data_IF_894472135744
#
_entry.id   IF_894472135744
#
_cell.length_a   1.000
_cell.length_b   1.000
_cell.length_c   1.000
_cell.angle_alpha   90.00
_cell.angle_beta   90.00
_cell.angle_gamma   90.00
#
_symmetry.space_group_name_H-M   'P 1'
#
loop_
_entity.id
_entity.type
_entity.pdbx_description
1 polymer ?
#
# COMPACT_ATOMS: atom_id res chain seq x y z
N UNK A 1 15.98 -16.47 16.13
CA UNK A 1 15.43 -17.23 14.97
C UNK A 1 15.27 -17.36 14.12
N UNK A 2 14.86 -17.87 12.69
CA UNK A 2 14.00 -17.85 11.26
C UNK A 2 13.19 -17.21 11.58
N UNK A 3 12.17 -18.24 12.75
CA UNK A 3 10.61 -17.77 12.62
C UNK A 3 10.43 -16.37 13.05
N UNK A 4 11.10 -15.78 13.96
CA UNK A 4 11.18 -15.01 14.17
C UNK A 4 11.34 -13.14 13.60
N UNK A 5 12.19 -14.12 12.70
CA UNK A 5 12.67 -13.08 11.22
C UNK A 5 11.33 -13.14 10.41
N UNK A 6 11.12 -13.85 9.82
CA UNK A 6 9.97 -14.00 9.15
C UNK A 6 8.73 -13.29 9.70
N UNK A 7 8.23 -13.43 10.44
CA UNK A 7 7.41 -12.79 11.38
C UNK A 7 7.47 -10.95 11.59
N UNK A 8 8.72 -10.51 11.45
CA UNK A 8 9.06 -9.14 11.64
C UNK A 8 8.86 -9.08 9.87
N UNK A 9 9.42 -9.60 8.76
CA UNK A 9 9.54 -9.47 7.30
C UNK A 9 7.80 -9.27 6.67
N UNK A 10 6.71 -10.16 7.07
CA UNK A 10 5.43 -10.04 7.14
C UNK A 10 4.89 -8.94 7.98
N UNK A 11 5.30 -8.60 9.14
CA UNK A 11 4.45 -7.57 9.79
C UNK A 11 4.99 -6.35 9.16
N UNK A 12 6.19 -6.30 8.74
CA UNK A 12 6.85 -4.76 8.02
C UNK A 12 5.80 -4.68 6.73
N UNK A 13 5.56 -5.51 5.42
CA UNK A 13 4.92 -5.41 4.38
C UNK A 13 3.48 -5.48 4.82
N UNK A 14 2.94 -6.54 5.49
CA UNK A 14 1.48 -5.75 6.15
C UNK A 14 1.19 -4.34 6.30
N UNK A 15 2.33 -3.69 7.11
CA UNK A 15 2.42 -2.48 7.54
C UNK A 15 2.60 -1.49 5.77
N UNK A 16 3.39 -2.05 5.65
CA UNK A 16 3.53 -1.33 4.26
C UNK A 16 2.54 -1.52 3.11
N UNK A 17 1.65 -2.39 2.68
CA UNK A 17 0.42 -2.87 2.26
C UNK A 17 -0.54 -1.91 2.55
N UNK A 18 -0.80 -1.41 4.17
CA UNK A 18 -1.77 -0.61 4.85
C UNK A 18 -1.54 0.72 4.37
N UNK A 19 -0.50 0.96 4.70
CA UNK A 19 0.15 2.95 4.11
C UNK A 19 -0.58 3.01 2.71
N UNK A 20 -0.03 2.42 1.93
CA UNK A 20 -0.32 2.09 0.60
C UNK A 20 -1.85 2.32 0.39
N UNK A 21 -2.60 1.19 0.56
CA UNK A 21 -3.71 1.28 0.66
C UNK A 21 -4.32 2.72 0.91
N UNK A 22 -4.21 3.39 2.04
CA UNK A 22 -4.38 4.78 2.30
C UNK A 22 -4.53 5.77 1.38
N UNK A 23 -3.66 5.71 0.12
CA UNK A 23 -3.49 6.07 -1.52
C UNK A 23 -4.40 5.77 -2.55
N UNK A 24 -5.36 6.47 -2.77
CA UNK A 24 -6.15 6.44 -4.37
C UNK A 24 -4.71 5.93 -5.22
N UNK A 25 -3.84 6.25 -5.53
CA UNK A 25 -2.79 6.10 -6.24
C UNK A 25 -2.25 4.56 -6.38
N UNK A 26 -2.07 4.00 -5.64
CA UNK A 26 -2.01 2.33 -5.39
C UNK A 26 -3.50 1.99 -5.96
N UNK A 27 -4.28 2.45 -5.47
CA UNK A 27 -5.78 2.20 -6.20
C UNK A 27 -5.70 2.04 -7.91
N UNK A 28 -5.28 3.79 -8.39
CA UNK A 28 -5.46 3.46 -10.11
C UNK A 28 -3.98 2.99 -10.72
N UNK A 29 -2.95 2.60 -9.79
CA UNK A 29 -2.01 1.34 -10.09
C UNK A 29 -2.82 -0.16 -10.26
N UNK A 30 -3.62 -0.44 -9.27
CA UNK A 30 -4.39 -1.85 -9.39
C UNK A 30 -5.13 -1.84 -10.83
N UNK A 31 -5.92 -1.27 -11.17
CA UNK A 31 -7.05 -0.90 -11.90
C UNK A 31 -6.11 -1.20 -13.08
N UNK A 32 -5.42 0.15 -13.27
CA UNK A 32 -3.89 -0.32 -14.68
C UNK A 32 -3.58 -1.64 -14.72
N UNK A 33 -3.39 -2.37 -13.62
CA UNK A 33 -2.34 -3.69 -13.81
C UNK A 33 -3.77 -4.58 -14.09
N UNK A 34 -5.10 -4.50 -13.41
CA UNK A 34 -5.62 -5.56 -13.74
C UNK A 34 -6.31 -5.47 -15.12
N UNK A 35 -6.44 -4.21 -15.41
CA UNK A 35 -6.51 -3.94 -16.88
C UNK A 35 -5.34 -4.51 -18.02
N UNK A 36 -4.62 -4.31 -17.39
CA UNK A 36 -3.22 -4.68 -18.35
C UNK A 36 -3.61 -6.49 -18.41
N UNK A 37 -3.44 -6.96 -17.23
CA UNK A 37 -3.81 -8.62 -17.26
C UNK A 37 -4.97 -9.23 -17.57
N UNK A 38 -6.34 -8.19 -17.49
CA UNK A 38 -7.17 -8.51 -18.45
C UNK A 38 -7.18 -8.91 -19.92
N UNK A 39 -6.13 -7.41 -20.62
CA UNK A 39 -5.83 -7.25 -22.19
C UNK A 39 -4.54 -8.35 -22.13
N UNK A 40 -4.05 -9.05 -21.44
CA UNK A 40 -2.97 -9.73 -22.13
C UNK A 40 -1.81 -8.95 -21.88
N UNK A 41 -1.45 -8.01 -21.46
CA UNK A 41 -0.75 -6.91 -21.81
C UNK A 41 0.85 -7.25 -20.38
N UNK A 42 0.37 -7.98 -19.59
CA UNK A 42 1.28 -8.33 -18.60
C UNK A 42 0.98 -9.49 -17.93
N UNK A 43 1.81 -10.75 -17.82
CA UNK A 43 1.47 -12.01 -17.05
C UNK A 43 1.29 -12.14 -15.79
N UNK A 44 0.54 -13.05 -14.77
CA UNK A 44 -0.24 -12.84 -13.60
C UNK A 44 1.14 -12.99 -12.85
N UNK A 45 2.64 -13.67 -13.56
CA UNK A 45 3.90 -13.67 -12.51
C UNK A 45 4.08 -12.19 -12.32
N UNK A 46 3.91 -11.15 -13.14
CA UNK A 46 4.56 -10.20 -13.00
C UNK A 46 3.37 -8.80 -12.01
N UNK A 47 2.25 -9.32 -11.72
CA UNK A 47 1.89 -8.88 -10.50
C UNK A 47 2.01 -9.56 -9.35
N UNK A 48 2.05 -10.72 -9.54
CA UNK A 48 1.83 -11.55 -8.18
C UNK A 48 3.28 -12.37 -7.54
N UNK A 49 3.39 -12.78 -6.83
CA UNK A 49 4.51 -13.20 -6.43
C UNK A 49 3.49 -15.13 -6.43
N UNK A 50 4.51 -15.82 -7.78
CA UNK A 50 3.39 -16.90 -8.18
C UNK A 50 3.45 -18.01 -7.22
N UNK A 51 4.99 -18.40 -6.75
CA UNK A 51 5.20 -19.47 -5.75
C UNK A 51 4.15 -18.75 -4.29
N UNK A 52 4.40 -17.97 -3.49
CA UNK A 52 3.91 -17.70 -2.51
C UNK A 52 2.26 -17.66 -2.42
N UNK A 53 1.29 -17.04 -3.66
CA UNK A 53 0.12 -17.30 -3.87
C UNK A 53 -0.17 -18.92 -4.06
N UNK A 54 0.22 -19.60 -4.59
CA UNK A 54 0.19 -21.07 -5.09
C UNK A 54 0.09 -22.21 -4.28
N UNK A 55 1.45 -21.60 -3.46
CA UNK A 55 1.79 -22.56 -2.03
C UNK A 55 0.82 -21.93 -0.86
N UNK A 56 0.25 -21.24 -0.71
CA UNK A 56 -1.14 -20.75 0.22
C UNK A 56 -2.15 -21.09 0.01
N UNK A 57 -2.65 -21.36 -1.26
CA UNK A 57 -3.91 -22.18 -1.84
C UNK A 57 -3.50 -23.12 -2.18
N UNK A 58 -2.74 -23.94 -2.24
CA UNK A 58 -2.34 -25.64 -2.48
C UNK A 58 -1.23 -25.95 -1.29
N UNK A 59 -1.69 -25.80 0.01
CA UNK A 59 -0.77 -26.26 1.27
C UNK A 59 -0.46 -26.95 1.09
N UNK A 60 0.47 -27.52 1.71
CA UNK A 60 1.10 -29.23 1.81
C UNK A 60 0.17 -29.53 2.75
N UNK A 61 -0.15 -31.09 2.27
CA UNK A 61 -0.92 -31.92 3.50
C UNK A 61 -0.08 -32.18 4.74
N UNK A 62 -1.11 -31.22 6.38
CA UNK A 62 -0.57 -31.43 7.05
C UNK A 62 0.20 -32.98 7.73
N UNK A 63 1.05 -32.73 8.20
CA UNK A 63 1.88 -34.45 8.58
C UNK A 63 1.20 -35.35 9.94
N UNK A 64 0.30 -36.19 9.58
CA UNK A 64 -0.32 -36.95 9.99
C UNK A 64 0.34 -37.35 11.00
N UNK A 65 -0.53 -37.31 12.18
CA UNK A 65 -0.28 -38.16 13.39
C UNK A 65 0.19 -39.45 13.35
N UNK A 66 1.61 -39.92 13.80
CA UNK A 66 2.11 -41.18 13.50
C UNK A 66 1.57 -41.26 14.69
N UNK A 67 0.54 -42.05 14.90
CA UNK A 67 -0.19 -43.05 15.53
C UNK A 67 1.38 -44.37 16.07
N UNK A 68 1.50 -43.73 16.87
CA UNK A 68 2.91 -45.20 17.62
C UNK A 68 1.59 -46.25 17.75
N UNK A 69 1.21 -47.27 17.45
CA UNK A 69 1.05 -48.60 18.28
C UNK A 69 0.76 -49.00 16.73
N UNK A 70 1.95 -49.80 16.42
CA UNK A 70 1.37 -51.29 16.41
C UNK A 70 2.88 -51.80 16.36
N UNK A 71 3.13 -53.02 16.98
CA UNK A 71 3.88 -54.27 17.61
C UNK A 71 4.66 -54.63 16.60
N UNK A 72 6.21 -55.02 17.31
CA UNK A 72 7.16 -55.93 17.60
C UNK A 72 6.67 -57.26 16.42
N UNK A 73 7.20 -57.47 14.89
CA UNK A 73 8.29 -59.02 15.05
C UNK A 73 9.23 -58.39 13.87
N UNK A 74 9.97 -59.56 14.05
CA UNK A 74 11.03 -60.27 13.03
C UNK A 74 12.47 -59.47 13.00
N UNK A 75 13.28 -59.80 13.79
CA UNK A 75 14.69 -60.08 13.19
C UNK A 75 14.85 -61.28 12.38
N UNK A 76 15.53 -60.81 11.21
CA UNK A 76 16.75 -62.22 10.88
C UNK A 76 17.38 -61.53 10.06
N UNK A 77 18.62 -61.89 9.82
CA UNK A 77 19.85 -61.16 9.15
C UNK A 77 20.17 -61.50 7.95
N UNK A 78 21.54 -60.74 6.88
CA UNK A 78 22.10 -61.02 5.90
C UNK A 78 21.64 -60.38 4.50
N UNK A 79 21.60 -59.54 3.70
CA UNK A 79 23.30 -59.16 3.77
C UNK A 79 23.46 -59.22 2.15
N UNK A 80 23.80 -58.24 1.47
CA UNK A 80 24.56 -58.36 0.25
C UNK A 80 24.65 -56.70 -0.23
N UNK A 81 25.94 -56.89 -1.20
CA UNK A 81 26.59 -55.24 -1.29
C UNK A 81 26.09 -54.48 -2.59
N UNK A 82 25.86 -54.07 -3.05
CA UNK A 82 25.62 -53.48 -4.65
C UNK A 82 25.61 -51.42 -4.76
N UNK A 83 27.36 -51.73 -4.69
CA UNK A 83 27.81 -50.31 -5.10
C UNK A 83 27.97 -50.26 -6.87
N UNK A 84 27.47 -49.05 -7.32
CA UNK A 84 27.18 -48.04 -8.41
C UNK A 84 25.98 -48.07 -9.59
N UNK A 85 25.36 -47.45 -9.94
CA UNK A 85 25.74 -46.60 -11.18
C UNK A 85 24.77 -45.60 -10.96
N UNK A 86 25.74 -44.37 -11.56
CA UNK A 86 25.27 -43.06 -12.05
C UNK A 86 24.26 -43.21 -12.49
N UNK A 87 22.92 -42.18 -12.13
CA UNK A 87 21.79 -41.54 -13.46
C UNK A 87 21.88 -40.40 -12.59
N UNK A 88 22.61 -39.02 -12.72
CA UNK A 88 21.71 -38.14 -12.95
C UNK A 88 20.41 -37.59 -12.16
N UNK A 89 20.92 -36.41 -11.70
CA UNK A 89 20.14 -35.54 -11.38
C UNK A 89 17.99 -35.60 -11.60
N UNK A 90 17.65 -36.36 -10.91
CA UNK A 90 16.52 -36.16 -10.80
C UNK A 90 15.24 -35.02 -10.46
N UNK A 91 15.76 -34.47 -8.91
CA UNK A 91 15.14 -33.45 -8.31
C UNK A 91 14.55 -32.70 -8.40
N UNK A 92 14.53 -32.03 -9.57
CA UNK A 92 13.42 -31.29 -10.38
C UNK A 92 12.06 -31.60 -10.82
N UNK A 93 11.52 -32.88 -10.80
CA UNK A 93 10.80 -33.38 -11.50
C UNK A 93 9.61 -33.42 -11.23
N UNK A 94 9.15 -32.81 -10.03
CA UNK A 94 7.87 -32.30 -9.42
C UNK A 94 7.70 -30.99 -8.96
N UNK A 95 8.31 -30.12 -9.29
CA UNK A 95 7.38 -28.74 -9.41
C UNK A 95 6.89 -28.13 -10.70
N UNK A 96 5.80 -28.26 -10.56
CA UNK A 96 4.63 -27.29 -11.71
C UNK A 96 5.01 -26.23 -12.08
N UNK A 97 4.94 -26.48 -13.47
CA UNK A 97 5.45 -25.43 -13.97
C UNK A 97 4.98 -23.71 -14.18
N UNK A 98 5.92 -22.74 -14.30
CA UNK A 98 5.11 -21.54 -13.85
C UNK A 98 3.84 -20.95 -14.71
N UNK A 99 4.30 -21.30 -15.97
CA UNK A 99 2.89 -21.48 -17.34
C UNK A 99 1.19 -22.41 -16.19
N UNK A 100 1.73 -23.62 -15.61
CA UNK A 100 0.59 -24.36 -15.25
C UNK A 100 0.43 -23.74 -13.78
N UNK A 101 0.76 -23.19 -13.00
CA UNK A 101 0.65 -22.42 -11.71
C UNK A 101 -0.32 -21.09 -12.14
N UNK A 102 0.05 -20.04 -13.42
CA UNK A 102 -0.36 -19.01 -13.75
C UNK A 102 -1.90 -18.97 -13.74
N UNK A 103 -2.20 -20.48 -15.02
CA UNK A 103 -3.44 -20.91 -15.49
C UNK A 103 -3.90 -21.29 -14.32
N UNK A 104 -3.99 -21.79 -13.46
CA UNK A 104 -4.74 -22.37 -12.20
C UNK A 104 -5.02 -21.17 -11.31
N UNK A 105 -4.06 -20.06 -11.24
CA UNK A 105 -4.33 -18.88 -10.34
C UNK A 105 -4.87 -17.70 -10.61
N UNK A 106 -5.16 -17.99 -11.95
CA UNK A 106 -5.71 -16.67 -12.63
C UNK A 106 -6.89 -16.52 -12.76
N UNK A 107 -7.85 -17.22 -12.28
CA UNK A 107 -9.17 -17.15 -12.05
C UNK A 107 -9.30 -16.23 -10.85
N UNK A 108 -8.85 -17.02 -10.13
CA UNK A 108 -8.93 -16.59 -8.42
C UNK A 108 -8.66 -15.58 -8.10
N UNK A 109 -7.35 -15.32 -8.75
CA UNK A 109 -6.84 -13.54 -8.91
C UNK A 109 -7.57 -12.40 -8.88
N UNK A 110 -8.16 -12.87 -10.51
CA UNK A 110 -9.07 -11.69 -11.11
C UNK A 110 -10.09 -11.41 -10.45
N UNK A 111 -10.67 -12.46 -9.83
CA UNK A 111 -11.88 -12.43 -8.93
C UNK A 111 -12.12 -11.51 -8.02
N UNK A 112 -10.49 -12.02 -7.24
CA UNK A 112 -10.26 -10.88 -6.33
C UNK A 112 -9.81 -8.97 -6.26
N UNK A 113 -9.01 -9.18 -7.80
CA UNK A 113 -8.83 -8.03 -8.26
C UNK A 113 -10.17 -7.15 -8.48
N UNK A 114 -11.41 -8.38 -8.90
CA UNK A 114 -12.59 -7.32 -9.54
C UNK A 114 -13.19 -7.07 -7.79
N UNK A 115 -12.85 -7.90 -6.76
CA UNK A 115 -13.66 -7.41 -5.35
C UNK A 115 -13.10 -6.45 -5.26
N UNK A 116 -11.78 -6.29 -5.33
CA UNK A 116 -10.88 -5.12 -4.71
C UNK A 116 -11.77 -3.94 -5.29
N UNK A 117 -11.63 -3.95 -6.60
CA UNK A 117 -12.43 -2.56 -7.28
C UNK A 117 -13.69 -2.31 -7.51
N UNK A 118 -14.62 -3.06 -7.37
CA UNK A 118 -15.84 -2.44 -6.80
C UNK A 118 -15.64 -1.94 -5.11
N UNK A 119 -14.81 -2.30 -3.73
CA UNK A 119 -14.56 -1.48 -3.22
C UNK A 119 -13.92 -0.47 -2.73
N UNK A 120 -12.96 -0.06 -3.64
CA UNK A 120 -12.46 0.66 -4.08
C UNK A 120 -13.13 1.63 -4.16
N UNK A 121 -14.06 1.88 -5.46
CA UNK A 121 -15.12 2.21 -6.34
C UNK A 121 -16.13 3.04 -5.26
N UNK A 122 -16.62 2.30 -3.81
CA UNK A 122 -17.44 2.73 -2.89
C UNK A 122 -16.16 3.58 -2.19
N UNK A 123 -14.94 2.99 -1.84
CA UNK A 123 -14.03 3.94 -0.90
C UNK A 123 -13.87 5.69 -1.34
N UNK A 124 -13.65 5.23 -2.83
CA UNK A 124 -13.09 6.47 -3.66
C UNK A 124 -14.00 7.75 -3.51
N UNK A 125 -15.76 7.32 -3.46
CA UNK A 125 -16.81 8.21 -3.26
C UNK A 125 -16.59 8.87 -1.66
N UNK A 126 -16.11 8.13 -0.60
CA UNK A 126 -16.24 8.33 0.55
C UNK A 126 -14.78 9.40 0.96
N UNK A 127 -13.81 8.93 -0.13
CA UNK A 127 -12.71 9.92 0.33
C UNK A 127 -13.26 11.14 -0.73
N UNK A 128 -13.71 11.55 -1.75
CA UNK A 128 -13.92 12.54 -2.40
C UNK A 128 -15.05 13.35 -1.59
N UNK A 129 -15.64 12.80 -0.63
CA UNK A 129 -16.85 13.50 0.60
C UNK A 129 -16.09 13.96 1.34
N UNK A 130 -14.88 12.98 2.10
CA UNK A 130 -14.11 13.75 3.19
C UNK A 130 -13.31 14.55 2.48
N UNK A 131 -12.57 14.85 1.15
CA UNK A 131 -12.01 15.83 0.99
C UNK A 131 -12.84 16.88 1.16
N UNK A 132 -14.19 17.19 0.64
CA UNK A 132 -14.85 17.80 0.51
C UNK A 132 -15.46 18.93 1.92
N UNK A 133 -15.82 17.60 2.61
CA UNK A 133 -15.96 18.05 4.06
C UNK A 133 -14.89 18.64 4.63
N UNK A 134 -13.77 18.12 4.66
CA UNK A 134 -12.33 19.04 5.14
C UNK A 134 -12.73 20.70 4.56
N UNK A 135 -12.20 20.64 2.92
CA UNK A 135 -12.60 21.74 2.73
C UNK A 135 -13.55 23.05 2.99
N UNK A 136 -14.36 22.40 3.69
CA UNK A 136 -15.96 23.19 4.77
C UNK A 136 -15.37 23.18 6.16
N UNK A 137 -14.20 22.87 6.33
CA UNK A 137 -14.14 22.35 8.14
C UNK A 137 -14.70 21.59 8.77
N UNK A 138 -15.51 20.59 8.12
CA UNK A 138 -16.02 19.30 8.50
C UNK A 138 -15.16 17.97 8.58
N UNK A 139 -15.70 17.02 9.44
CA UNK A 139 -15.23 15.48 8.82
C UNK A 139 -16.33 14.77 8.60
N UNK A 140 -16.15 13.65 7.66
CA UNK A 140 -17.29 12.99 7.82
C UNK A 140 -18.34 12.73 8.41
N UNK A 141 -19.54 11.98 8.39
CA UNK A 141 -20.36 11.36 9.86
C UNK A 141 -19.83 10.08 10.28
N UNK A 142 -20.77 9.58 11.61
CA UNK A 142 -20.08 8.83 12.07
C UNK A 142 -20.45 7.41 11.12
N UNK A 143 -21.49 7.22 10.26
CA UNK A 143 -21.55 6.16 9.30
C UNK A 143 -20.94 5.94 8.46
N UNK A 144 -20.73 7.20 7.73
CA UNK A 144 -19.73 7.30 6.87
C UNK A 144 -18.27 6.74 7.08
N UNK A 145 -18.15 7.38 8.35
CA UNK A 145 -16.66 7.05 8.65
C UNK A 145 -16.39 5.27 8.72
N UNK A 146 -17.56 5.00 9.67
CA UNK A 146 -17.55 3.26 10.10
C UNK A 146 -17.50 2.56 8.63
N UNK A 147 -18.17 2.97 7.49
CA UNK A 147 -18.21 2.56 6.10
C UNK A 147 -16.90 2.59 5.43
N UNK A 148 -15.98 3.62 5.65
CA UNK A 148 -14.74 4.35 5.40
C UNK A 148 -13.62 3.24 5.67
N UNK A 149 -13.77 3.26 7.19
CA UNK A 149 -12.93 2.29 7.98
C UNK A 149 -13.56 0.69 7.51
N UNK A 150 -14.55 -0.08 7.20
CA UNK A 150 -14.57 -1.39 7.26
C UNK A 150 -14.20 -1.38 5.26
N UNK A 151 -14.59 -0.57 4.50
CA UNK A 151 -13.88 -0.64 3.11
C UNK A 151 -12.17 -0.81 2.47
N UNK A 152 -11.70 0.40 3.64
CA UNK A 152 -10.27 0.39 3.89
C UNK A 152 -9.19 -1.19 4.18
N UNK A 153 -10.43 -1.59 5.63
CA UNK A 153 -9.71 -2.67 6.07
C UNK A 153 -10.30 -3.75 4.89
N UNK A 154 -11.43 -3.87 4.29
CA UNK A 154 -11.45 -5.11 3.40
C UNK A 154 -10.46 -4.82 2.27
N UNK A 155 -10.23 -4.05 1.92
CA UNK A 155 -8.96 -4.08 0.46
C UNK A 155 -7.66 -4.15 1.08
N UNK A 156 -7.62 -3.80 2.22
CA UNK A 156 -6.15 -4.03 2.71
C UNK A 156 -5.96 -6.16 2.84
N UNK A 157 -6.73 -6.57 3.51
CA UNK A 157 -7.09 -8.01 3.48
C UNK A 157 -7.28 -8.34 2.03
N UNK A 158 -7.75 -8.45 1.30
CA UNK A 158 -7.83 -8.77 -0.36
C UNK A 158 -6.74 -8.29 -0.96
N UNK A 159 -5.86 -7.31 -0.77
CA UNK A 159 -4.80 -7.01 -1.31
C UNK A 159 -3.80 -8.08 -0.59
N UNK A 160 -3.43 -8.28 0.42
CA UNK A 160 -2.79 -9.25 1.14
C UNK A 160 -2.89 -10.78 0.93
N UNK A 161 -4.15 -11.45 0.23
CA UNK A 161 -4.14 -12.77 -0.67
C UNK A 161 -3.70 -12.72 -1.69
N UNK A 162 -3.58 -11.89 -2.35
CA UNK A 162 -2.79 -11.76 -3.63
C UNK A 162 -2.00 -12.02 -3.32
N UNK A 163 -0.55 -11.74 -2.50
CA UNK A 163 1.00 -11.39 -2.64
C UNK A 163 1.07 -10.43 -3.60
N UNK A 164 0.62 -9.64 -3.88
CA UNK A 164 1.79 -8.68 -4.90
C UNK A 164 3.41 -8.62 -5.04
N UNK A 165 3.60 -8.90 -6.01
CA UNK A 165 4.95 -8.82 -6.12
C UNK A 165 5.89 -7.59 -6.06
N UNK A 166 6.79 -7.85 -5.25
CA UNK A 166 7.48 -7.00 -4.84
C UNK A 166 8.25 -5.99 -5.26
N UNK A 167 8.33 -6.10 -6.93
CA UNK A 167 8.91 -4.76 -7.51
C UNK A 167 7.54 -3.89 -8.40
N UNK A 168 6.51 -4.60 -7.63
CA UNK A 168 5.27 -3.91 -8.02
C UNK A 168 4.77 -2.98 -6.45
N UNK A 169 5.26 -3.43 -5.40
CA UNK A 169 5.40 -2.78 -4.42
C UNK A 169 6.14 -1.64 -4.32
N UNK A 170 7.45 -2.55 -4.62
CA UNK A 170 8.45 -1.54 -4.78
C UNK A 170 7.80 0.07 -5.60
N UNK A 171 7.77 -0.12 -6.63
CA UNK A 171 7.15 1.00 -7.83
C UNK A 171 5.84 2.10 -6.78
N UNK A 172 5.30 1.14 -6.56
CA UNK A 172 4.19 2.19 -5.97
C UNK A 172 4.94 2.95 -4.44
N UNK A 173 5.59 2.30 -3.85
CA UNK A 173 6.51 3.12 -2.85
C UNK A 173 6.94 4.28 -3.26
N UNK A 174 7.92 4.09 -4.14
CA UNK A 174 8.82 4.71 -5.26
C UNK A 174 7.87 6.45 -5.62
N UNK A 175 6.60 5.65 -6.32
CA UNK A 175 5.85 6.96 -6.34
C UNK A 175 5.16 7.79 -5.06
N UNK A 176 4.61 7.15 -4.21
CA UNK A 176 4.40 8.08 -2.63
C UNK A 176 5.66 8.64 -2.17
N UNK A 177 6.65 8.53 -2.35
CA UNK A 177 8.23 8.46 -2.07
C UNK A 177 8.18 9.88 -3.01
N UNK A 178 8.40 9.91 -4.14
CA UNK A 178 8.48 11.41 -5.14
C UNK A 178 7.27 12.24 -5.04
N UNK A 179 5.58 11.69 -4.44
CA UNK A 179 4.79 12.74 -4.23
C UNK A 179 5.47 13.88 -2.54
N UNK A 180 5.33 12.96 -1.76
CA UNK A 180 5.89 12.92 -0.36
C UNK A 180 6.93 14.23 -0.57
N UNK A 181 8.10 14.41 -1.58
CA UNK A 181 9.28 14.49 -1.76
C UNK A 181 8.86 16.10 -2.29
N UNK A 182 7.55 16.45 -3.64
CA UNK A 182 7.35 17.18 -3.57
C UNK A 182 6.29 18.29 -3.10
N UNK A 183 5.89 17.44 -2.06
CA UNK A 183 4.54 17.97 -0.64
C UNK A 183 5.99 19.02 0.37
N UNK A 184 6.53 18.40 0.78
CA UNK A 184 7.91 18.69 1.90
C UNK A 184 8.51 20.02 1.00
N UNK A 185 8.71 19.68 -0.37
CA UNK A 185 9.43 20.61 -1.23
C UNK A 185 8.30 22.10 -0.98
N UNK A 186 7.37 22.26 -1.41
CA UNK A 186 5.79 23.42 -1.68
C UNK A 186 6.16 23.71 0.13
N UNK A 187 6.15 22.79 1.03
CA UNK A 187 5.87 23.37 2.51
C UNK A 187 7.24 23.88 3.41
N UNK A 188 8.40 23.52 2.40
CA UNK A 188 9.13 24.13 2.80
C UNK A 188 9.83 25.64 2.09
N UNK A 189 9.10 25.72 1.00
CA UNK A 189 8.96 27.20 0.45
C UNK A 189 8.20 28.18 0.51
N UNK A 190 7.13 27.67 1.18
CA UNK A 190 6.15 28.77 1.84
C UNK A 190 6.84 29.07 3.85
N UNK A 191 7.19 28.10 4.11
CA UNK A 191 7.91 28.19 5.32
C UNK A 191 9.11 29.19 5.58
N UNK A 192 9.82 28.83 4.37
CA UNK A 192 11.25 29.87 4.18
C UNK A 192 10.51 31.36 3.51
N UNK A 193 9.78 31.54 2.83
CA UNK A 193 9.29 32.29 3.07
C UNK A 193 8.28 33.39 4.10
N UNK A 194 7.82 32.58 4.36
CA UNK A 194 7.34 32.97 6.15
C UNK A 194 8.12 33.74 7.03
N UNK A 195 9.50 33.04 6.81
CA UNK A 195 10.54 33.16 7.46
C UNK A 195 11.58 34.80 7.16
N UNK A 196 11.54 34.81 5.70
CA UNK A 196 12.17 36.13 5.03
C UNK A 196 11.23 37.20 5.61
N UNK A 197 9.80 36.93 6.19
CA UNK A 197 9.22 38.33 6.43
C UNK A 197 9.31 37.98 8.43
N UNK A 198 10.09 37.38 8.93
CA UNK A 198 10.35 37.12 10.47
C UNK A 198 9.50 36.71 11.17
N UNK A 199 8.59 35.76 10.75
CA UNK A 199 8.02 34.96 11.03
C UNK A 199 8.12 33.30 11.50
N UNK A 200 8.83 33.11 12.98
CA UNK A 200 9.13 32.32 13.47
C UNK A 200 8.65 30.73 13.22
N UNK A 201 9.45 29.99 12.78
CA UNK A 201 9.36 28.29 12.39
C UNK A 201 8.60 28.16 13.24
N UNK A 202 8.16 28.12 14.56
CA UNK A 202 7.02 27.10 15.67
C UNK A 202 5.96 27.80 15.21
N UNK A 203 5.91 29.32 15.21
CA UNK A 203 4.64 29.94 14.82
C UNK A 203 3.99 29.83 13.50
N UNK A 204 5.16 29.07 12.77
CA UNK A 204 4.45 28.98 11.16
C UNK A 204 3.61 27.55 11.63
N UNK A 205 4.35 26.66 11.77
CA UNK A 205 4.09 25.06 12.21
C UNK A 205 2.80 24.68 12.97
N UNK A 206 2.38 25.84 13.55
CA UNK A 206 1.40 25.83 14.37
C UNK A 206 0.31 26.64 14.27
N UNK A 207 0.63 27.35 13.34
CA UNK A 207 -0.59 27.75 12.51
C UNK A 207 -0.69 26.77 10.91
N UNK A 208 -0.16 26.39 10.41
CA UNK A 208 -0.16 25.66 9.13
C UNK A 208 -0.63 24.40 9.48
N UNK A 209 -0.22 23.78 10.43
CA UNK A 209 -0.63 22.30 10.24
C UNK A 209 -1.75 21.85 10.64
N UNK A 210 -2.64 20.90 9.82
CA UNK A 210 -3.93 20.62 9.83
C UNK A 210 -4.65 21.46 9.35
N UNK A 211 -4.22 22.45 8.35
CA UNK A 211 -4.87 23.99 8.03
C UNK A 211 -4.44 24.16 6.54
N UNK A 212 -3.41 23.14 6.13
CA UNK A 212 -2.96 23.08 4.82
C UNK A 212 -4.27 23.32 3.80
N UNK A 213 -5.21 22.50 3.86
CA UNK A 213 -6.25 23.05 3.05
C UNK A 213 -7.44 23.89 3.25
N UNK A 214 -6.87 24.91 4.34
CA UNK A 214 -7.86 25.74 4.88
C UNK A 214 -8.33 27.06 3.68
N UNK A 215 -9.64 27.28 3.02
CA UNK A 215 -9.69 27.79 2.05
C UNK A 215 -8.93 29.32 1.93
N UNK A 216 -9.47 30.38 3.54
CA UNK A 216 -9.31 31.00 4.22
C UNK A 216 -7.93 31.61 5.27
N UNK A 217 -6.87 30.48 4.51
CA UNK A 217 -5.82 30.51 5.86
C UNK A 217 -5.15 32.08 5.50
N UNK A 218 -4.92 32.54 4.59
CA UNK A 218 -4.26 33.68 4.67
C UNK A 218 -5.15 34.57 5.09
N UNK A 219 -6.12 35.11 5.02
CA UNK A 219 -7.13 35.64 5.84
C UNK A 219 -7.27 35.32 7.05
N UNK A 220 -7.05 34.34 7.85
CA UNK A 220 -6.61 33.84 9.14
C UNK A 220 -4.69 34.63 9.52
N UNK A 221 -4.05 34.28 8.80
CA UNK A 221 -2.50 34.04 9.83
C UNK A 221 -2.85 35.55 9.20
N UNK A 222 -2.97 36.46 8.43
CA UNK A 222 -2.81 38.00 8.23
C UNK A 222 -3.21 38.83 9.56
N UNK A 223 -4.22 38.21 10.54
CA UNK A 223 -4.72 38.77 11.57
C UNK A 223 -3.55 38.51 12.94
N UNK A 224 -2.97 37.84 12.62
CA UNK A 224 -2.14 36.96 13.79
C UNK A 224 -1.05 38.00 14.39
N UNK A 225 -0.68 38.43 13.49
CA UNK A 225 0.39 39.61 14.22
C UNK A 225 1.13 40.45 12.50
N UNK A 226 1.97 41.51 12.51
CA UNK A 226 2.52 42.62 11.63
C UNK A 226 3.15 41.33 10.76
N UNK A 227 3.59 40.40 11.22
CA UNK A 227 4.97 40.25 10.49
C UNK A 227 4.22 39.10 9.51
N UNK A 228 2.97 38.44 10.24
CA UNK A 228 2.04 37.70 9.16
C UNK A 228 1.80 38.55 8.07
N UNK A 229 1.09 39.49 8.27
CA UNK A 229 0.29 40.13 7.67
C UNK A 229 1.21 40.91 6.58
N UNK A 230 2.79 41.33 6.45
CA UNK A 230 3.68 41.75 5.59
C UNK A 230 4.01 40.15 4.88
N UNK A 231 4.30 39.35 5.59
CA UNK A 231 4.14 37.58 5.31
C UNK A 231 3.06 37.62 3.68
N UNK A 232 1.34 37.71 4.25
CA UNK A 232 0.72 37.17 3.28
C UNK A 232 0.87 38.61 2.23
N UNK A 233 0.57 39.86 2.57
CA UNK A 233 0.79 40.66 1.37
C UNK A 233 1.97 41.01 0.41
N UNK A 234 3.00 40.81 1.39
CA UNK A 234 3.80 41.25 0.74
C UNK A 234 4.55 39.87 -0.50
N UNK A 235 4.00 38.39 -0.50
CA UNK A 235 3.95 37.16 -1.38
C UNK A 235 2.78 36.62 -1.66
N UNK A 236 1.74 38.01 -1.61
CA UNK A 236 0.23 37.09 -1.77
C UNK A 236 0.09 35.74 -3.29
N UNK A 237 0.42 36.42 -4.38
CA UNK A 237 0.71 35.18 -5.75
C UNK A 237 1.14 33.86 -5.49
N UNK A 238 2.80 34.33 -4.79
CA UNK A 238 3.39 33.08 -4.37
C UNK A 238 2.96 32.28 -3.18
N UNK A 239 1.60 32.48 -2.43
CA UNK A 239 2.03 31.98 -1.03
C UNK A 239 0.34 31.28 -1.68
N UNK A 240 -0.53 31.86 -2.14
CA UNK A 240 -1.75 31.03 -3.28
C UNK A 240 -1.22 30.57 -4.06
N UNK A 241 -0.07 30.45 -5.12
CA UNK A 241 0.12 29.41 -6.09
C UNK A 241 0.98 28.45 -5.57
N UNK A 242 1.38 28.42 -3.77
CA UNK A 242 2.08 27.59 -3.29
C UNK A 242 1.03 26.32 -2.66
N UNK A 243 0.17 27.05 -2.21
CA UNK A 243 -1.18 26.49 -1.55
C UNK A 243 -1.78 25.66 -2.79
N UNK A 244 -2.29 26.27 -3.47
CA UNK A 244 -3.08 25.94 -4.39
C UNK A 244 -2.11 24.63 -5.12
N UNK A 245 -0.67 24.56 -5.24
CA UNK A 245 0.28 23.57 -5.55
C UNK A 245 -0.15 21.96 -4.60
N UNK A 246 -0.06 23.00 -3.57
CA UNK A 246 -0.16 21.51 -2.37
C UNK A 246 -1.96 21.06 -2.63
N UNK A 247 -3.04 21.60 -2.52
CA UNK A 247 -3.79 21.46 -3.03
C UNK A 247 -4.50 21.03 -3.64
N UNK A 248 -3.79 20.97 -4.77
CA UNK A 248 -3.25 19.62 -6.14
C UNK A 248 -3.12 19.11 -5.61
N UNK A 249 -2.25 18.04 -5.02
CA UNK A 249 -1.38 17.34 -4.64
C UNK A 249 -2.33 16.58 -3.02
N UNK A 250 -3.07 17.56 -2.78
CA UNK A 250 -3.85 16.74 -1.55
C UNK A 250 -4.76 15.85 -2.21
N UNK A 251 -5.48 16.47 -3.66
CA UNK A 251 -6.52 16.05 -4.49
C UNK A 251 -5.98 14.84 -5.31
N UNK A 252 -4.81 15.06 -5.62
CA UNK A 252 -4.49 13.60 -6.38
C UNK A 252 -3.72 12.87 -5.23
N UNK A 253 -3.46 12.52 -4.28
CA UNK A 253 -3.58 11.60 -3.25
C UNK A 253 -5.09 11.23 -2.45
N UNK A 254 -5.69 11.96 -3.04
CA UNK A 254 -7.12 11.70 -2.10
C UNK A 254 -6.96 11.66 -0.26
N UNK A 255 -6.25 11.71 0.45
CA UNK A 255 -5.57 12.03 1.64
C UNK A 255 -5.54 12.94 2.19
N UNK A 256 -6.09 13.90 3.09
CA UNK A 256 -5.47 14.89 3.33
C UNK A 256 -4.06 15.05 4.30
N UNK A 257 -3.51 15.77 4.09
CA UNK A 257 -2.13 15.87 4.44
C UNK A 257 -1.91 15.79 5.69
N UNK A 258 -2.91 15.79 6.54
CA UNK A 258 -2.14 15.27 8.27
C UNK A 258 -2.31 14.16 8.45
N UNK A 259 -2.54 13.02 7.60
CA UNK A 259 -2.49 11.50 7.76
C UNK A 259 -1.18 11.08 6.87
#
# INVERSE_FOLDING_TARGET
GEIAIAKRIEAGRDAMIRGLCESPLTFEAMMVWRDELVNERILLRDLIDLEATYGAENPPPEPKPKDEDDEADEAKADGEESEDEDDEDEDDAAAMSMSAMEAELRDGVLAKLNEIAEDFSKYRKLQDKLVNRRLEGKDLTPKAQEEYDALSNSIVENLKTIHINNARIEALVEQLYAINKKLMGLEGKLMRMADAYGVPRKDFLENYFGRELEPDWTGRVQALSAKWKRFVEGKADEVNGTRDEISEIAQEIGIPIDD
#
